data_IF_153395854107
#
_entry.id   IF_153395854107
#
_cell.length_a   1.000
_cell.length_b   1.000
_cell.length_c   1.000
_cell.angle_alpha   90.00
_cell.angle_beta   90.00
_cell.angle_gamma   90.00
#
_symmetry.space_group_name_H-M   'P 1'
#
loop_
_entity.id
_entity.type
_entity.pdbx_description
1 polymer ?
#
# COMPACT_ATOMS: atom_id res chain seq x y z
N UNK A 1 -42.10 -21.03 2.01
CA UNK A 1 -41.35 -21.87 2.40
C UNK A 1 -40.35 -21.93 1.26
N UNK A 2 -40.98 -22.90 -0.21
CA UNK A 2 -39.95 -22.73 -1.34
C UNK A 2 -39.18 -21.75 -1.87
N UNK A 3 -39.73 -20.53 -1.54
CA UNK A 3 -38.95 -18.59 -2.02
C UNK A 3 -38.00 -18.49 -1.03
N UNK A 4 -38.48 -18.87 0.16
CA UNK A 4 -37.15 -19.17 1.43
C UNK A 4 -36.21 -20.07 0.87
N UNK A 5 -36.66 -20.86 0.56
CA UNK A 5 -35.68 -21.97 0.20
C UNK A 5 -34.71 -21.42 -1.11
N UNK A 6 -35.37 -20.65 -1.95
CA UNK A 6 -34.63 -20.23 -3.63
C UNK A 6 -33.95 -19.00 -3.02
N UNK A 7 -34.18 -18.68 -2.05
CA UNK A 7 -33.43 -17.18 -1.15
C UNK A 7 -32.09 -17.96 -0.54
N UNK A 8 -32.17 -19.13 -0.40
CA UNK A 8 -31.18 -19.96 0.77
C UNK A 8 -30.64 -20.57 -0.49
N UNK A 9 -31.18 -20.91 -2.11
CA UNK A 9 -30.11 -21.41 -2.89
C UNK A 9 -29.46 -20.40 -3.58
N UNK A 10 -29.90 -19.12 -3.71
CA UNK A 10 -29.15 -17.60 -4.00
C UNK A 10 -28.16 -17.76 -2.85
N UNK A 11 -27.83 -18.88 -2.00
CA UNK A 11 -25.74 -18.78 -1.77
C UNK A 11 -25.02 -18.08 -2.68
N UNK A 12 -24.49 -16.89 -2.78
CA UNK A 12 -23.88 -15.87 -3.18
C UNK A 12 -22.26 -16.45 -3.71
N UNK A 13 -22.41 -17.38 -4.42
CA UNK A 13 -20.77 -18.89 -4.89
C UNK A 13 -20.18 -17.69 -4.95
N UNK A 14 -19.38 -17.11 -3.95
CA UNK A 14 -18.18 -16.40 -3.98
C UNK A 14 -18.05 -15.17 -4.84
N UNK A 15 -19.47 -14.80 -5.30
CA UNK A 15 -19.84 -14.18 -6.46
C UNK A 15 -19.16 -12.42 -6.00
N UNK A 16 -18.93 -11.43 -7.39
CA UNK A 16 -18.67 -10.39 -6.81
C UNK A 16 -19.85 -9.52 -6.50
N UNK A 17 -20.09 -8.66 -5.03
CA UNK A 17 -20.90 -8.08 -4.48
C UNK A 17 -20.67 -6.72 -5.27
N UNK A 18 -21.93 -5.97 -5.23
CA UNK A 18 -22.65 -4.22 -5.82
C UNK A 18 -21.58 -3.94 -4.91
N UNK A 19 -20.41 -2.50 -5.20
CA UNK A 19 -20.22 -1.84 -4.89
C UNK A 19 -18.85 -2.52 -4.17
N UNK A 20 -18.08 -3.63 -4.07
CA UNK A 20 -16.92 -4.31 -3.26
C UNK A 20 -16.07 -3.86 -3.59
N UNK A 21 -15.22 -3.39 -2.99
CA UNK A 21 -13.81 -2.99 -2.68
C UNK A 21 -12.46 -3.22 -2.35
N UNK A 22 -12.93 -4.84 -1.55
CA UNK A 22 -12.14 -5.54 -1.77
C UNK A 22 -12.10 -7.08 -2.32
N UNK A 23 -11.48 -7.82 -1.87
CA UNK A 23 -11.20 -9.52 -2.69
C UNK A 23 -12.35 -10.02 -2.05
N UNK A 24 -12.77 -11.13 -2.87
CA UNK A 24 -13.95 -11.87 -2.36
C UNK A 24 -13.11 -12.82 -1.51
N UNK A 25 -14.25 -13.56 -0.55
CA UNK A 25 -13.73 -14.50 0.13
C UNK A 25 -13.12 -15.33 -0.35
N UNK A 26 -12.14 -15.79 0.34
CA UNK A 26 -11.11 -17.29 -0.31
C UNK A 26 -11.78 -18.44 -0.31
N UNK A 27 -11.93 -19.20 -1.01
CA UNK A 27 -11.57 -20.30 -1.30
C UNK A 27 -10.66 -21.60 -1.26
N UNK A 28 -9.45 -21.25 -0.98
CA UNK A 28 -7.96 -22.13 -0.90
C UNK A 28 -7.34 -21.07 -0.07
N UNK A 29 -6.64 -21.93 0.99
CA UNK A 29 -5.83 -21.33 1.70
C UNK A 29 -4.35 -20.40 0.97
N UNK A 30 -4.28 -20.87 -0.48
CA UNK A 30 -2.97 -19.76 -0.92
C UNK A 30 -3.95 -18.38 -1.20
N UNK A 31 -5.45 -18.22 -1.88
CA UNK A 31 -5.59 -17.25 -1.61
C UNK A 31 -5.91 -16.22 -0.09
N UNK A 32 -6.30 -17.22 0.69
CA UNK A 32 -5.78 -16.22 2.26
C UNK A 32 -4.66 -15.70 2.32
N UNK A 33 -3.20 -16.68 1.86
CA UNK A 33 -1.81 -16.05 2.05
C UNK A 33 -1.38 -14.66 1.04
N UNK A 34 -2.77 -15.20 0.06
CA UNK A 34 -2.29 -13.85 -0.93
C UNK A 34 -2.82 -12.44 -0.77
N UNK A 35 -4.14 -12.27 0.40
CA UNK A 35 -4.75 -11.43 0.97
C UNK A 35 -4.04 -11.22 1.61
N UNK A 36 -3.11 -11.52 3.03
CA UNK A 36 -2.77 -10.96 3.79
C UNK A 36 -1.33 -10.42 3.02
N UNK A 37 -0.32 -11.02 2.26
CA UNK A 37 0.28 -10.79 1.62
C UNK A 37 -0.03 -9.04 1.03
N UNK A 38 -1.07 -8.55 0.36
CA UNK A 38 -1.83 -7.81 0.25
C UNK A 38 -2.11 -6.42 1.04
N UNK A 39 -2.69 -7.43 2.18
CA UNK A 39 -2.78 -6.00 3.25
C UNK A 39 -1.24 -5.62 3.86
N UNK A 40 -0.22 -6.48 3.82
CA UNK A 40 1.10 -6.39 3.94
C UNK A 40 1.89 -4.95 3.68
N UNK A 41 1.44 -5.37 2.28
CA UNK A 41 1.99 -4.59 1.02
C UNK A 41 1.25 -3.01 1.18
N UNK A 42 0.20 -2.57 1.17
CA UNK A 42 -0.47 -2.14 1.35
C UNK A 42 -0.38 -1.15 2.46
N UNK A 43 -0.30 -1.76 3.42
CA UNK A 43 0.34 -1.18 5.08
C UNK A 43 1.68 -0.51 4.55
N UNK A 44 2.50 -0.93 4.28
CA UNK A 44 4.07 -0.29 3.68
C UNK A 44 3.47 1.36 2.92
N UNK A 45 2.86 1.14 1.54
CA UNK A 45 2.56 2.15 0.58
C UNK A 45 1.62 3.06 0.89
N UNK A 46 0.73 2.44 2.37
CA UNK A 46 -0.28 3.90 2.95
C UNK A 46 0.71 5.01 3.70
N UNK A 47 2.16 4.15 4.45
CA UNK A 47 2.79 5.24 5.15
C UNK A 47 3.65 5.95 4.23
N UNK A 48 4.17 5.29 2.95
CA UNK A 48 4.89 5.63 1.96
C UNK A 48 3.67 7.25 1.51
N UNK A 49 2.56 6.79 1.26
CA UNK A 49 1.74 8.26 0.44
C UNK A 49 1.80 9.28 1.37
N UNK A 50 1.34 9.04 2.42
CA UNK A 50 1.21 9.64 3.50
C UNK A 50 2.55 10.93 3.59
N UNK A 51 3.62 9.89 4.11
CA UNK A 51 5.19 10.48 4.19
C UNK A 51 5.53 11.72 3.02
N UNK A 52 5.17 11.35 1.52
CA UNK A 52 5.19 11.78 0.64
C UNK A 52 4.38 13.25 0.77
N UNK A 53 3.47 12.82 0.71
CA UNK A 53 1.91 13.39 1.20
C UNK A 53 2.53 14.91 1.75
N UNK A 54 2.78 14.24 3.09
CA UNK A 54 3.47 15.85 4.21
C UNK A 54 4.48 16.25 3.94
N UNK A 55 5.54 15.71 3.13
CA UNK A 55 7.27 16.53 2.74
C UNK A 55 6.44 17.42 1.55
N UNK A 56 5.44 16.93 0.22
CA UNK A 56 4.67 18.38 -0.50
C UNK A 56 3.73 19.33 -0.09
N UNK A 57 2.97 18.96 1.04
CA UNK A 57 2.12 19.73 1.74
C UNK A 57 3.24 20.86 2.73
N UNK A 58 4.19 20.42 3.07
CA UNK A 58 5.14 21.48 3.81
C UNK A 58 6.13 22.52 2.64
N UNK A 59 6.42 21.75 2.04
CA UNK A 59 7.28 22.04 0.93
C UNK A 59 6.32 23.71 0.34
N UNK A 60 5.15 23.28 0.01
CA UNK A 60 3.76 24.69 -0.60
C UNK A 60 3.90 25.20 0.16
N UNK A 61 3.50 24.82 1.84
CA UNK A 61 3.06 25.74 2.63
C UNK A 61 4.08 26.63 3.60
N UNK A 62 5.37 25.84 3.08
CA UNK A 62 6.96 26.74 4.03
C UNK A 62 7.45 27.43 3.34
N UNK A 63 7.65 27.37 1.58
CA UNK A 63 8.58 27.90 0.54
C UNK A 63 7.40 28.39 -0.41
N UNK A 64 6.24 29.04 0.09
CA UNK A 64 5.76 29.86 -0.61
C UNK A 64 6.28 31.25 -0.75
N UNK A 65 6.35 31.93 -1.73
CA UNK A 65 7.02 33.67 -2.02
C UNK A 65 6.38 34.97 -0.85
N UNK A 66 5.18 34.53 -0.20
CA UNK A 66 5.53 35.75 0.78
C UNK A 66 6.31 35.32 2.25
N UNK A 67 5.92 33.53 2.32
CA UNK A 67 6.75 33.63 4.15
C UNK A 67 8.91 33.25 3.55
N UNK A 68 8.57 32.95 2.31
CA UNK A 68 10.19 32.57 1.92
C UNK A 68 10.48 32.91 0.33
N UNK A 69 10.56 34.10 0.31
CA UNK A 69 10.83 35.16 -0.87
C UNK A 69 12.39 34.89 -1.24
N UNK A 70 13.45 34.11 -0.70
CA UNK A 70 14.63 34.25 -1.17
C UNK A 70 15.31 32.49 -1.24
N UNK A 71 15.31 32.50 -2.21
CA UNK A 71 15.51 31.06 -2.72
C UNK A 71 16.90 30.84 -2.47
N UNK A 72 17.35 29.34 -2.10
CA UNK A 72 18.52 29.12 -1.52
C UNK A 72 19.21 28.17 -2.60
N UNK A 73 19.70 29.24 -3.95
CA UNK A 73 19.98 28.44 -4.73
C UNK A 73 21.40 27.88 -4.77
N UNK A 74 22.44 27.71 -3.96
CA UNK A 74 23.24 27.09 -4.29
C UNK A 74 23.55 25.67 -3.39
N UNK A 75 22.70 25.26 -2.73
CA UNK A 75 22.48 23.78 -2.33
C UNK A 75 21.72 22.70 -2.77
N UNK A 76 22.50 22.63 -4.14
CA UNK A 76 22.36 21.60 -4.79
C UNK A 76 22.34 20.05 -4.36
N UNK A 77 23.56 20.41 -3.63
CA UNK A 77 23.87 18.31 -3.13
C UNK A 77 23.84 18.31 -1.48
N UNK A 78 23.09 16.87 -1.17
CA UNK A 78 23.04 16.53 0.19
C UNK A 78 23.14 14.91 0.16
N UNK A 79 24.55 14.71 0.12
CA UNK A 79 24.96 13.54 0.27
C UNK A 79 24.59 12.61 1.49
N UNK A 80 24.51 13.22 2.89
CA UNK A 80 23.78 12.52 3.68
C UNK A 80 22.05 12.30 3.16
N UNK A 81 21.31 13.32 2.28
CA UNK A 81 19.75 12.89 2.75
C UNK A 81 19.69 12.39 1.70
N UNK A 82 20.66 12.25 0.46
CA UNK A 82 20.85 11.26 -1.01
C UNK A 82 20.95 10.37 0.28
N UNK A 83 22.08 9.46 0.97
CA UNK A 83 21.84 8.60 1.75
C UNK A 83 20.53 8.11 2.07
N UNK A 84 20.43 8.62 2.73
CA UNK A 84 18.77 8.14 3.58
C UNK A 84 17.68 7.95 2.65
N UNK A 85 17.78 8.74 1.87
CA UNK A 85 16.26 8.49 0.85
C UNK A 85 16.96 7.32 0.00
N UNK A 86 17.99 6.73 -0.20
CA UNK A 86 18.10 5.62 -1.05
C UNK A 86 18.18 4.43 -0.51
N UNK A 87 19.00 4.17 1.17
CA UNK A 87 18.98 3.07 1.70
C UNK A 87 16.99 3.00 2.55
N UNK A 88 16.23 3.82 2.76
CA UNK A 88 15.28 3.46 3.34
C UNK A 88 14.15 2.90 2.73
N UNK A 89 13.69 3.44 0.81
CA UNK A 89 13.23 2.76 0.03
C UNK A 89 13.94 0.77 -0.06
N UNK A 90 15.30 0.85 0.09
CA UNK A 90 15.75 -0.57 -0.06
C UNK A 90 15.05 -0.98 1.18
N UNK A 91 15.32 -0.99 2.25
CA UNK A 91 14.86 -1.37 3.70
C UNK A 91 13.51 -1.67 3.20
N UNK A 92 12.78 -0.99 3.02
CA UNK A 92 11.53 -1.21 3.28
C UNK A 92 11.16 -2.56 2.06
N UNK A 93 11.60 -2.28 0.84
CA UNK A 93 11.38 -3.59 -0.48
C UNK A 93 11.73 -4.89 0.18
N UNK A 94 13.01 -5.18 0.97
CA UNK A 94 13.56 -6.03 1.78
C UNK A 94 12.68 -6.56 2.69
N UNK A 95 11.65 -5.99 3.87
CA UNK A 95 10.82 -6.49 4.32
C UNK A 95 9.53 -6.35 3.84
N UNK A 96 9.03 -6.27 2.50
CA UNK A 96 8.03 -6.86 1.51
C UNK A 96 8.30 -8.23 0.73
N UNK A 97 9.85 -8.15 0.86
CA UNK A 97 10.38 -9.26 -0.45
C UNK A 97 10.21 -10.60 1.14
N UNK A 98 10.64 -10.68 1.76
CA UNK A 98 10.70 -11.96 2.73
C UNK A 98 9.25 -12.80 2.91
N UNK A 99 8.30 -11.60 3.33
CA UNK A 99 6.62 -12.51 3.46
C UNK A 99 6.13 -12.94 1.83
N UNK A 100 6.87 -12.27 0.64
CA UNK A 100 6.23 -12.23 -0.75
C UNK A 100 7.13 -13.75 -1.19
N UNK A 101 8.21 -13.96 -0.64
CA UNK A 101 9.15 -15.18 -1.11
C UNK A 101 8.73 -16.62 -0.41
N UNK A 102 8.38 -16.07 0.69
CA UNK A 102 7.67 -17.30 1.74
C UNK A 102 6.63 -17.78 1.22
N UNK A 103 5.47 -17.36 0.72
CA UNK A 103 4.51 -17.30 -0.04
C UNK A 103 4.47 -18.10 -1.51
N UNK A 104 5.44 -17.73 -2.03
CA UNK A 104 5.61 -17.84 -3.31
C UNK A 104 6.35 -19.55 -3.13
N UNK A 105 6.96 -19.41 -2.14
CA UNK A 105 7.40 -21.18 -2.02
C UNK A 105 6.57 -22.17 -1.70
N UNK A 106 5.69 -21.86 -0.88
CA UNK A 106 4.27 -22.54 -0.65
C UNK A 106 2.97 -22.73 -1.49
N UNK A 107 2.97 -21.87 -2.34
CA UNK A 107 2.17 -22.08 -3.49
C UNK A 107 2.21 -23.11 -4.55
N UNK A 108 4.41 -23.05 -5.04
CA UNK A 108 4.41 -24.11 -5.76
C UNK A 108 4.79 -25.32 -4.95
#
# INVERSE_FOLDING_TARGET
>A
MFQLLLNYIHEYCDAPRPWGLYFQDSAAPQMEGLVELHDNIMFYLIIILFGVGWVLVSVITNYNSVKSPISHKYLNHGTLIELVWTITPALILILIAFPSFKLLYLMD
#
